data_IF_524715982541
#
_entry.id   IF_524715982541
#
_cell.length_a   1.000
_cell.length_b   1.000
_cell.length_c   1.000
_cell.angle_alpha   90.00
_cell.angle_beta   90.00
_cell.angle_gamma   90.00
#
_symmetry.space_group_name_H-M   'P 1'
#
loop_
_entity.id
_entity.type
_entity.pdbx_description
1 polymer ?
#
# COMPACT_ATOMS: atom_id res chain seq x y z
N UNK A 1 -26.74 -20.82 -14.50
CA UNK A 1 -26.49 -21.99 -13.42
C UNK A 1 -25.40 -21.84 -12.93
N UNK A 2 -24.66 -21.23 -11.64
CA UNK A 2 -23.36 -21.34 -11.12
C UNK A 2 -22.75 -22.44 -11.29
N UNK A 3 -21.52 -22.39 -12.30
CA UNK A 3 -20.69 -23.49 -12.23
C UNK A 3 -19.85 -23.12 -10.75
N UNK A 4 -19.87 -24.43 -10.04
CA UNK A 4 -19.53 -24.91 -8.70
C UNK A 4 -17.93 -24.19 -8.66
N UNK A 5 -17.19 -23.70 -8.16
CA UNK A 5 -16.06 -23.23 -8.23
C UNK A 5 -15.29 -24.84 -7.02
N UNK A 6 -15.32 -25.79 -7.50
CA UNK A 6 -14.97 -27.02 -6.99
C UNK A 6 -12.85 -26.98 -7.54
N UNK A 7 -12.53 -26.82 -6.46
CA UNK A 7 -10.86 -27.39 -6.39
C UNK A 7 -10.68 -28.36 -5.22
N UNK A 8 -9.96 -29.13 -5.05
CA UNK A 8 -9.58 -29.75 -4.06
C UNK A 8 -8.24 -29.10 -3.32
N UNK A 9 -8.38 -29.24 -2.23
CA UNK A 9 -7.14 -28.99 -1.77
C UNK A 9 -6.01 -29.43 -2.13
N UNK A 10 -4.78 -29.00 -2.71
CA UNK A 10 -3.54 -29.32 -2.85
C UNK A 10 -2.91 -29.22 -1.39
N UNK A 11 -3.21 -30.50 -0.62
CA UNK A 11 -2.04 -30.95 0.62
C UNK A 11 -0.54 -30.49 0.54
N UNK A 12 -0.02 -29.48 0.46
CA UNK A 12 1.38 -28.86 0.79
C UNK A 12 1.59 -29.51 1.65
N UNK A 13 2.30 -31.13 1.94
CA UNK A 13 2.95 -31.36 3.06
C UNK A 13 4.24 -31.10 3.40
N UNK A 14 4.64 -29.81 4.20
CA UNK A 14 5.80 -29.27 4.30
C UNK A 14 6.71 -30.55 4.49
N UNK A 15 7.45 -31.69 3.80
CA UNK A 15 8.71 -32.50 4.39
C UNK A 15 9.60 -31.72 5.02
N UNK A 16 9.89 -31.36 6.24
CA UNK A 16 11.08 -31.73 7.38
C UNK A 16 12.27 -32.51 6.85
N UNK A 17 12.92 -32.00 6.37
CA UNK A 17 14.23 -32.65 5.75
C UNK A 17 15.42 -32.05 7.20
N UNK A 18 15.74 -33.26 7.98
CA UNK A 18 15.99 -32.86 8.70
C UNK A 18 18.10 -32.69 8.25
N UNK A 19 18.53 -31.50 8.24
CA UNK A 19 20.01 -31.51 7.85
C UNK A 19 20.51 -31.46 9.69
N UNK A 20 21.70 -32.95 9.16
CA UNK A 20 22.44 -33.23 10.39
C UNK A 20 23.41 -32.20 10.22
N UNK A 21 23.93 -31.46 11.54
CA UNK A 21 25.12 -30.77 11.89
C UNK A 21 26.48 -30.99 11.63
N UNK A 22 27.04 -30.28 10.92
CA UNK A 22 28.67 -30.09 10.97
C UNK A 22 29.26 -29.00 12.30
N UNK A 23 30.10 -29.71 12.08
CA UNK A 23 31.05 -29.27 13.78
C UNK A 23 31.13 -27.35 13.28
N UNK A 24 30.87 -26.78 14.69
CA UNK A 24 30.88 -25.30 14.74
C UNK A 24 32.49 -25.35 15.09
N UNK A 25 33.57 -24.58 13.89
CA UNK A 25 34.43 -24.23 14.21
C UNK A 25 34.70 -22.40 15.13
N UNK A 26 34.79 -22.75 16.47
CA UNK A 26 35.21 -21.97 17.87
C UNK A 26 36.52 -20.99 16.74
N UNK A 27 36.15 -19.68 15.77
CA UNK A 27 37.28 -18.77 15.67
C UNK A 27 36.60 -17.66 16.63
N UNK A 28 37.09 -16.88 17.35
CA UNK A 28 36.81 -15.62 17.96
C UNK A 28 36.25 -14.70 16.98
N UNK A 29 34.75 -15.07 16.48
CA UNK A 29 34.13 -14.34 15.59
C UNK A 29 34.15 -13.14 15.59
N UNK A 30 34.28 -11.67 14.87
CA UNK A 30 34.17 -10.35 14.86
C UNK A 30 32.85 -10.76 14.55
N UNK A 31 31.86 -9.53 15.96
CA UNK A 31 30.79 -9.44 15.94
C UNK A 31 30.06 -9.43 14.40
N UNK A 32 28.99 -10.46 14.32
CA UNK A 32 28.57 -9.97 12.85
C UNK A 32 27.20 -8.64 13.17
N UNK A 33 27.68 -7.94 12.02
CA UNK A 33 26.84 -6.52 12.01
C UNK A 33 25.30 -6.92 12.00
N UNK A 34 24.92 -6.08 12.96
CA UNK A 34 23.44 -6.55 13.38
C UNK A 34 22.63 -5.96 12.24
N UNK A 35 21.36 -6.45 11.79
CA UNK A 35 20.32 -6.30 11.04
C UNK A 35 19.17 -5.60 11.42
N UNK A 36 19.30 -4.09 12.03
CA UNK A 36 17.69 -4.30 12.65
C UNK A 36 16.70 -3.17 11.81
N UNK A 37 15.03 -3.29 12.22
CA UNK A 37 14.29 -2.77 11.52
C UNK A 37 13.39 -1.44 12.35
N UNK A 38 13.18 -0.23 12.07
CA UNK A 38 12.65 0.63 12.56
C UNK A 38 11.61 1.04 11.89
N UNK A 39 9.99 1.44 12.28
CA UNK A 39 9.10 2.22 12.19
C UNK A 39 8.08 2.24 12.91
N UNK A 40 6.95 3.59 12.31
CA UNK A 40 6.43 4.37 13.23
C UNK A 40 5.46 3.49 14.11
N UNK A 41 4.91 2.23 13.58
CA UNK A 41 3.63 1.75 13.96
C UNK A 41 3.59 0.38 13.58
N UNK A 42 4.06 -0.85 14.05
CA UNK A 42 3.98 -2.06 13.88
C UNK A 42 2.16 -2.41 14.22
N UNK A 43 0.99 -2.73 13.05
CA UNK A 43 0.06 -2.56 13.18
C UNK A 43 -0.40 -4.29 12.98
N UNK A 44 -1.52 -4.88 13.14
CA UNK A 44 -1.85 -6.41 13.07
C UNK A 44 -2.24 -6.47 12.07
N UNK A 45 -2.11 -6.94 11.06
CA UNK A 45 -3.00 -8.19 9.91
C UNK A 45 -3.07 -6.46 8.71
N UNK A 46 -2.24 -5.59 8.73
CA UNK A 46 -1.45 -4.77 7.94
C UNK A 46 -0.56 -5.14 7.50
N UNK A 47 -0.25 -4.81 5.78
CA UNK A 47 0.98 -5.31 4.79
C UNK A 47 2.27 -4.84 5.52
N UNK A 48 2.52 -3.74 6.04
CA UNK A 48 3.64 -2.97 5.96
C UNK A 48 3.87 -4.28 7.08
N UNK A 49 2.94 -4.88 8.67
CA UNK A 49 3.10 -5.37 9.51
C UNK A 49 3.78 -6.90 9.22
N UNK A 50 3.43 -7.18 8.27
CA UNK A 50 3.53 -8.45 8.18
C UNK A 50 4.63 -8.60 7.31
N UNK A 51 5.59 -7.48 6.19
CA UNK A 51 6.52 -7.88 5.85
C UNK A 51 7.73 -7.01 6.56
N UNK A 52 7.48 -6.27 7.87
CA UNK A 52 8.35 -6.00 8.40
C UNK A 52 8.90 -7.30 9.95
N UNK A 53 7.88 -8.71 10.07
CA UNK A 53 8.19 -9.41 10.55
C UNK A 53 8.24 -10.68 9.01
N UNK A 54 8.16 -10.82 8.05
CA UNK A 54 8.51 -11.44 6.67
C UNK A 54 10.44 -10.92 7.16
N UNK A 55 10.11 -9.93 6.77
CA UNK A 55 12.16 -9.91 6.82
C UNK A 55 12.82 -9.93 8.12
N UNK A 56 12.23 -9.75 9.63
CA UNK A 56 12.63 -9.91 9.88
C UNK A 56 13.15 -11.99 10.22
N UNK A 57 12.01 -12.63 9.75
CA UNK A 57 12.36 -14.02 9.89
C UNK A 57 13.13 -14.33 8.86
N UNK A 58 13.58 -13.73 7.97
CA UNK A 58 14.22 -14.15 6.73
C UNK A 58 16.06 -13.56 7.51
N UNK A 59 16.14 -12.11 7.72
CA UNK A 59 17.27 -12.14 8.32
C UNK A 59 17.72 -12.84 9.32
N UNK A 60 16.96 -13.01 10.47
CA UNK A 60 17.26 -14.08 11.67
C UNK A 60 17.67 -15.95 10.90
N UNK A 61 16.88 -16.05 9.73
CA UNK A 61 17.71 -17.48 9.07
C UNK A 61 18.90 -17.29 8.55
N UNK A 62 19.22 -16.32 7.82
CA UNK A 62 20.87 -15.69 7.26
C UNK A 62 21.59 -15.99 8.68
N UNK A 63 21.04 -15.66 10.09
CA UNK A 63 22.07 -15.53 11.26
C UNK A 63 22.39 -14.09 11.42
N UNK A 64 21.63 -13.31 10.99
CA UNK A 64 21.91 -11.93 11.32
C UNK A 64 21.43 -11.71 12.93
N UNK A 65 21.76 -10.71 13.93
CA UNK A 65 20.60 -9.83 14.77
C UNK A 65 19.85 -9.16 13.89
N UNK A 66 18.56 -9.52 14.37
CA UNK A 66 17.54 -8.31 14.00
C UNK A 66 16.06 -8.30 15.02
N UNK A 67 16.41 -7.64 15.62
CA UNK A 67 15.07 -6.34 16.46
C UNK A 67 14.05 -5.87 15.75
N UNK A 68 13.09 -5.36 15.96
CA UNK A 68 11.97 -4.67 15.59
C UNK A 68 11.69 -3.12 16.61
N UNK A 69 11.93 -2.27 16.15
CA UNK A 69 12.16 -1.08 16.86
C UNK A 69 10.98 0.01 16.34
N UNK A 70 9.85 0.24 17.47
CA UNK A 70 8.87 1.27 17.14
C UNK A 70 8.48 2.27 18.08
N UNK A 71 7.70 3.22 17.37
CA UNK A 71 6.80 3.39 18.25
C UNK A 71 5.96 3.84 19.01
N UNK A 72 5.03 2.68 18.32
CA UNK A 72 3.65 2.09 18.59
C UNK A 72 3.72 0.58 17.98
N UNK A 73 3.14 -0.26 18.62
CA UNK A 73 2.91 -1.59 18.63
C UNK A 73 1.07 -2.07 18.46
N UNK A 74 0.75 -2.58 17.50
CA UNK A 74 -0.75 -3.27 18.57
C UNK A 74 -0.40 -3.88 19.89
N UNK A 75 -1.06 -3.94 20.65
CA UNK A 75 -0.94 -5.59 21.80
C UNK A 75 -1.10 -6.43 21.80
N UNK A 76 -1.19 -7.27 20.64
CA UNK A 76 -0.76 -8.18 20.40
C UNK A 76 0.29 -8.86 19.64
N UNK A 77 1.35 -7.86 19.11
CA UNK A 77 2.79 -7.61 18.23
C UNK A 77 3.80 -7.13 19.32
N UNK A 78 2.97 -6.38 20.46
CA UNK A 78 4.28 -5.56 21.37
C UNK A 78 5.12 -6.50 22.00
N UNK A 79 5.19 -7.60 22.11
CA UNK A 79 5.79 -8.76 22.39
C UNK A 79 6.67 -8.89 21.82
N UNK A 80 7.05 -8.62 20.32
CA UNK A 80 8.08 -8.80 19.21
C UNK A 80 8.87 -7.69 18.91
N UNK A 81 8.40 -6.65 19.57
CA UNK A 81 9.13 -4.69 19.43
C UNK A 81 9.64 -4.61 20.58
N UNK A 82 10.44 -4.03 20.37
CA UNK A 82 10.99 -2.89 21.52
C UNK A 82 10.56 -1.30 21.18
N UNK A 83 11.15 -0.37 21.98
CA UNK A 83 10.73 1.17 22.13
C UNK A 83 12.12 1.21 21.11
N UNK A 84 11.57 2.41 20.23
CA UNK A 84 12.42 3.12 19.02
C UNK A 84 14.01 4.14 19.90
N UNK A 85 13.76 4.39 21.10
CA UNK A 85 14.45 4.88 21.93
C UNK A 85 16.10 3.72 22.20
N UNK A 86 15.38 2.63 22.33
CA UNK A 86 16.83 1.71 22.97
C UNK A 86 17.43 1.77 21.38
N UNK A 87 17.83 1.93 20.25
CA UNK A 87 18.48 1.93 19.31
C UNK A 87 19.66 2.66 19.65
N UNK A 88 19.33 3.60 19.99
CA UNK A 88 20.73 4.35 20.80
C UNK A 88 21.16 3.56 21.29
N UNK A 89 21.43 3.06 22.27
CA UNK A 89 21.85 1.63 22.76
C UNK A 89 22.64 0.40 21.99
N UNK A 90 21.86 0.35 21.12
CA UNK A 90 22.35 -0.78 19.97
C UNK A 90 22.79 0.04 18.64
N UNK A 91 23.19 1.12 18.44
CA UNK A 91 23.43 1.55 17.13
C UNK A 91 25.04 1.75 17.01
N UNK A 92 25.25 1.36 15.66
CA UNK A 92 26.80 0.99 15.51
C UNK A 92 27.01 1.72 13.91
N UNK A 93 28.36 2.08 13.83
CA UNK A 93 28.56 2.53 12.05
C UNK A 93 28.44 1.54 11.24
N UNK A 94 28.97 -0.16 11.76
CA UNK A 94 28.75 -1.22 11.36
C UNK A 94 27.41 -1.85 10.87
N UNK A 95 26.64 -1.68 11.94
CA UNK A 95 25.34 -1.95 11.81
C UNK A 95 24.29 -1.03 10.35
N UNK A 96 22.98 -2.44 9.77
CA UNK A 96 22.07 -1.70 8.67
C UNK A 96 21.00 -1.39 9.79
N UNK A 97 20.40 -0.17 9.50
CA UNK A 97 18.93 -0.11 10.10
C UNK A 97 18.17 -0.01 8.99
N UNK A 98 17.31 -1.09 8.55
CA UNK A 98 15.83 -1.33 7.85
C UNK A 98 14.75 0.04 8.36
N UNK A 99 15.05 1.03 7.57
CA UNK A 99 13.79 2.06 8.08
C UNK A 99 12.58 2.07 7.08
N UNK A 100 11.58 1.77 7.58
CA UNK A 100 10.04 1.63 7.08
C UNK A 100 9.69 2.68 7.01
N UNK A 101 9.87 3.68 6.00
CA UNK A 101 9.00 4.98 5.87
C UNK A 101 7.62 4.78 5.22
N UNK A 102 6.64 4.86 6.06
CA UNK A 102 4.89 5.16 5.88
C UNK A 102 4.42 6.41 6.19
N UNK A 103 5.43 7.16 6.69
CA UNK A 103 5.11 8.33 7.65
C UNK A 103 5.72 8.97 8.08
N UNK A 104 5.75 10.24 8.29
CA UNK A 104 7.33 11.17 9.35
C UNK A 104 6.57 10.55 10.76
N UNK A 105 7.68 10.40 11.68
CA UNK A 105 7.74 9.94 12.58
C UNK A 105 8.48 10.23 14.06
N UNK A 106 8.70 10.39 15.17
CA UNK A 106 9.76 10.37 16.42
C UNK A 106 10.79 9.43 15.35
N UNK A 107 10.17 8.07 15.83
CA UNK A 107 11.34 6.81 15.48
C UNK A 107 11.90 6.74 13.85
N UNK A 108 11.44 7.56 13.25
CA UNK A 108 12.33 8.30 11.96
C UNK A 108 13.43 9.05 12.15
N UNK A 109 13.03 10.41 12.49
CA UNK A 109 13.85 10.99 13.61
C UNK A 109 14.94 10.71 14.31
N UNK A 110 14.59 10.15 14.76
CA UNK A 110 15.80 9.04 16.08
C UNK A 110 16.80 8.73 14.66
N UNK A 111 16.12 7.52 14.22
CA UNK A 111 16.68 6.72 13.08
C UNK A 111 17.51 7.23 11.86
N UNK A 112 17.25 8.69 11.51
CA UNK A 112 17.81 9.55 10.87
C UNK A 112 19.04 9.73 11.44
N UNK A 113 19.32 9.87 13.12
CA UNK A 113 20.51 10.91 13.70
C UNK A 113 21.67 9.67 13.89
N UNK A 114 21.20 8.64 14.02
CA UNK A 114 22.34 7.00 14.42
C UNK A 114 22.85 7.08 13.55
N UNK A 115 24.23 6.68 13.43
CA UNK A 115 25.26 6.48 12.28
C UNK A 115 25.28 5.06 11.91
N UNK A 116 24.03 4.35 11.89
CA UNK A 116 23.86 3.06 11.26
C UNK A 116 23.38 3.05 9.89
N UNK A 117 23.59 2.08 8.52
CA UNK A 117 23.92 1.97 7.64
C UNK A 117 22.36 1.97 6.93
N UNK A 118 21.63 3.00 6.94
CA UNK A 118 20.55 3.18 6.57
C UNK A 118 19.85 2.60 5.40
N UNK A 119 18.95 1.50 5.14
CA UNK A 119 18.15 1.29 4.13
C UNK A 119 16.61 1.51 4.33
N UNK A 120 16.48 2.60 3.36
CA UNK A 120 14.92 2.67 3.46
C UNK A 120 13.64 2.29 2.48
N UNK A 121 13.10 1.53 3.74
CA UNK A 121 11.76 0.95 2.74
C UNK A 121 10.63 1.31 2.54
N UNK A 122 10.39 2.09 1.19
CA UNK A 122 8.90 3.59 1.18
C UNK A 122 8.00 2.92 1.06
N UNK A 123 7.15 2.60 1.93
CA UNK A 123 5.75 2.40 1.52
C UNK A 123 4.55 3.07 0.89
N UNK A 124 5.20 3.86 0.46
CA UNK A 124 4.35 4.96 -0.26
C UNK A 124 3.50 6.22 1.12
N UNK A 125 3.81 7.57 0.99
CA UNK A 125 3.16 8.45 1.81
C UNK A 125 2.11 8.96 0.52
N UNK A 126 0.23 8.57 1.37
CA UNK A 126 -0.51 9.26 0.66
C UNK A 126 -0.95 10.60 0.68
N UNK A 127 -1.11 11.25 -1.03
CA UNK A 127 -0.71 12.65 -1.14
C UNK A 127 -1.62 13.36 0.25
N UNK A 128 -1.60 14.31 0.43
CA UNK A 128 -2.07 15.18 1.84
C UNK A 128 -3.50 15.43 1.22
N UNK A 129 -3.93 16.07 0.13
CA UNK A 129 -5.09 16.15 -0.59
C UNK A 129 -6.38 15.26 -0.49
N UNK A 130 -5.51 14.14 -0.19
CA UNK A 130 -6.89 13.26 -0.03
C UNK A 130 -7.43 13.52 1.09
N UNK A 131 -7.39 14.00 2.25
CA UNK A 131 -7.58 13.78 3.25
C UNK A 131 -7.62 15.63 4.41
N UNK A 132 -7.49 16.42 2.80
CA UNK A 132 -8.50 17.92 3.04
C UNK A 132 -9.77 18.05 3.50
N UNK A 133 -10.67 18.39 4.97
CA UNK A 133 -11.54 18.60 5.19
C UNK A 133 -12.07 17.65 5.96
N UNK A 134 -11.22 16.09 6.06
CA UNK A 134 -11.60 14.79 6.22
C UNK A 134 -11.13 14.53 7.36
N UNK A 135 -9.34 14.84 7.48
CA UNK A 135 -8.83 14.31 8.70
C UNK A 135 -7.60 15.75 9.06
N UNK A 136 -7.95 16.85 9.08
CA UNK A 136 -6.67 17.36 9.35
C UNK A 136 -5.08 17.54 9.82
N UNK A 137 -5.29 16.20 11.12
CA UNK A 137 -3.30 15.72 11.18
C UNK A 137 -3.44 15.12 10.35
N UNK A 138 -3.62 13.89 9.56
CA UNK A 138 -3.30 13.28 8.44
C UNK A 138 -2.99 13.83 7.03
N UNK A 139 -3.69 15.04 6.91
CA UNK A 139 -3.04 16.06 5.97
C UNK A 139 -1.57 16.53 6.42
N UNK A 140 -1.57 17.13 7.70
CA UNK A 140 -0.20 17.36 8.17
C UNK A 140 0.67 16.16 8.56
N UNK A 141 0.56 15.07 8.48
CA UNK A 141 1.54 14.23 9.13
C UNK A 141 1.75 13.63 7.26
N UNK A 142 0.97 13.90 6.21
CA UNK A 142 1.32 13.45 5.09
C UNK A 142 2.02 14.30 4.19
N UNK A 143 1.92 15.43 4.60
CA UNK A 143 2.46 17.18 3.80
C UNK A 143 4.08 16.72 4.38
N UNK A 144 4.04 16.69 5.88
CA UNK A 144 5.92 16.46 6.42
C UNK A 144 6.18 15.08 6.20
N UNK A 145 5.50 14.20 6.13
CA UNK A 145 6.57 13.21 5.91
C UNK A 145 6.64 12.52 4.04
N UNK A 146 6.18 13.65 3.24
CA UNK A 146 6.91 13.58 2.15
C UNK A 146 7.85 14.80 1.94
N UNK A 147 7.85 15.36 2.41
CA UNK A 147 8.81 16.33 2.57
C UNK A 147 10.10 16.43 3.28
N UNK A 148 9.82 15.48 4.35
CA UNK A 148 10.83 14.68 5.33
C UNK A 148 11.77 13.75 4.31
N UNK A 149 10.90 13.07 3.46
CA UNK A 149 11.67 12.25 2.59
C UNK A 149 12.54 12.26 2.11
N UNK A 150 12.90 14.05 1.31
CA UNK A 150 13.82 14.23 0.56
C UNK A 150 15.00 14.24 1.43
N UNK A 151 14.64 14.59 3.30
CA UNK A 151 16.24 14.60 3.64
C UNK A 151 16.82 13.32 3.85
N UNK A 152 16.20 12.22 3.45
CA UNK A 152 16.95 11.06 3.67
C UNK A 152 17.72 10.52 2.63
N UNK A 153 17.69 10.97 1.32
CA UNK A 153 18.47 11.22 -0.01
C UNK A 153 19.68 10.53 0.38
N UNK A 154 20.51 11.42 1.32
CA UNK A 154 22.06 11.80 1.27
C UNK A 154 22.18 10.93 2.49
N UNK A 155 21.51 10.63 3.35
CA UNK A 155 21.59 9.45 4.77
C UNK A 155 21.47 7.80 3.89
N UNK A 156 20.72 8.03 3.40
CA UNK A 156 20.63 6.56 2.85
C UNK A 156 21.91 5.82 1.89
N UNK A 157 22.18 4.37 2.24
CA UNK A 157 22.81 3.95 1.57
C UNK A 157 21.92 2.92 0.19
N UNK A 158 20.96 2.81 0.56
CA UNK A 158 19.83 2.13 -0.62
C UNK A 158 18.39 2.60 0.22
N UNK A 159 18.04 3.04 -1.10
CA UNK A 159 16.58 3.07 -0.99
C UNK A 159 15.44 2.35 -1.95
N UNK A 160 14.49 1.35 -1.06
CA UNK A 160 13.59 0.69 -1.80
C UNK A 160 12.30 0.97 -1.79
N UNK A 161 11.57 0.85 -2.80
CA UNK A 161 9.91 0.45 -3.25
C UNK A 161 9.91 -0.97 -3.03
N UNK A 162 8.59 -0.85 -2.10
CA UNK A 162 7.27 -2.00 -1.88
C UNK A 162 7.13 -2.49 -3.71
N UNK A 163 7.11 -1.23 -4.51
CA UNK A 163 6.36 -1.62 -5.60
C UNK A 163 7.30 -0.71 -6.81
N UNK A 164 7.21 -1.04 -8.06
CA UNK A 164 7.80 -0.32 -8.85
C UNK A 164 7.20 1.48 -9.21
N UNK A 165 6.50 1.64 -8.87
CA UNK A 165 5.66 2.71 -8.60
C UNK A 165 6.18 3.49 -7.05
N UNK A 166 6.42 3.17 -6.24
CA UNK A 166 6.89 3.12 -5.25
C UNK A 166 8.15 3.96 -5.41
N UNK A 167 9.57 2.71 -6.01
CA UNK A 167 10.62 3.15 -6.85
C UNK A 167 10.49 4.05 -7.13
N UNK A 168 9.96 4.55 -8.56
CA UNK A 168 9.80 5.90 -9.31
C UNK A 168 9.74 6.91 -8.79
N UNK A 169 9.17 7.13 -7.55
CA UNK A 169 8.77 8.32 -6.69
C UNK A 169 10.08 8.18 -6.01
N UNK A 170 11.00 7.23 -5.69
CA UNK A 170 12.55 7.64 -5.01
C UNK A 170 13.53 7.97 -6.11
N UNK A 171 13.40 7.60 -6.96
CA UNK A 171 13.93 8.08 -8.55
C UNK A 171 13.63 9.50 -8.65
N UNK A 172 12.97 9.94 -8.74
CA UNK A 172 12.23 11.25 -9.23
C UNK A 172 12.46 12.29 -7.35
N UNK A 173 12.69 11.97 -6.34
CA UNK A 173 13.13 12.56 -5.40
C UNK A 173 14.98 12.02 -5.52
N UNK A 174 15.39 11.99 -5.86
CA UNK A 174 16.49 11.81 -6.12
C UNK A 174 17.89 11.25 -5.59
N UNK A 175 17.20 10.07 -5.21
CA UNK A 175 18.02 8.92 -4.30
C UNK A 175 18.26 8.57 -5.44
N UNK A 176 20.06 8.16 -4.85
CA UNK A 176 21.26 7.74 -5.66
C UNK A 176 21.47 6.37 -6.08
N UNK A 177 20.65 5.50 -5.26
CA UNK A 177 20.63 4.14 -4.83
C UNK A 177 19.45 3.88 -4.54
N UNK A 178 18.66 3.10 -5.71
CA UNK A 178 17.06 2.81 -5.56
C UNK A 178 16.72 1.23 -6.30
N UNK A 179 15.73 0.47 -5.36
CA UNK A 179 15.40 -0.93 -5.94
C UNK A 179 14.18 -1.33 -5.52
N UNK A 180 13.92 -2.37 -6.31
CA UNK A 180 12.56 -2.70 -5.84
C UNK A 180 12.82 -3.88 -5.09
N UNK A 181 11.64 -3.81 -3.67
CA UNK A 181 11.86 -4.63 -2.46
C UNK A 181 10.57 -5.21 -2.93
N UNK A 182 9.67 -6.45 -3.43
CA UNK A 182 8.81 -6.52 -3.37
C UNK A 182 8.03 -6.84 -2.90
N UNK A 183 6.92 -7.04 -1.95
CA UNK A 183 5.84 -7.34 -1.21
C UNK A 183 5.15 -8.92 -1.61
N UNK A 184 6.00 -9.72 -0.57
CA UNK A 184 5.21 -11.07 -1.08
C UNK A 184 4.24 -11.19 0.31
N UNK A 185 2.86 -10.94 -0.58
CA UNK A 185 1.73 -11.58 0.50
C UNK A 185 1.47 -12.34 0.97
N UNK A 186 1.35 -12.60 2.27
CA UNK A 186 1.03 -13.98 3.05
C UNK A 186 -0.78 -14.48 3.02
N UNK A 187 -1.54 -15.22 2.51
CA UNK A 187 -2.74 -15.65 2.21
C UNK A 187 -3.00 -16.76 2.79
N UNK A 188 -2.19 -17.24 4.31
CA UNK A 188 -2.55 -18.09 5.21
C UNK A 188 -3.72 -17.54 5.72
N UNK A 189 -3.77 -16.61 6.27
CA UNK A 189 -5.12 -15.92 6.99
C UNK A 189 -6.23 -16.28 6.49
N UNK A 190 -6.40 -16.19 4.94
CA UNK A 190 -7.75 -17.00 4.36
C UNK A 190 -7.35 -18.30 3.91
N UNK A 191 -6.81 -18.81 4.70
CA UNK A 191 -6.97 -20.82 4.41
C UNK A 191 -8.25 -21.26 5.21
N UNK A 192 -8.77 -20.38 6.39
CA UNK A 192 -9.63 -20.59 7.57
C UNK A 192 -11.10 -20.91 6.50
N UNK A 193 -11.58 -22.14 6.72
CA UNK A 193 -13.24 -22.25 6.36
C UNK A 193 -13.88 -21.31 6.19
N UNK A 194 -14.61 -20.90 5.53
CA UNK A 194 -15.69 -19.78 5.63
C UNK A 194 -17.05 -19.97 6.46
N UNK A 195 -17.03 -19.22 7.18
CA UNK A 195 -18.25 -18.90 7.72
C UNK A 195 -19.88 -18.89 7.23
N UNK A 196 -19.80 -20.40 7.92
CA UNK A 196 -21.79 -21.08 7.47
C UNK A 196 -22.51 -20.04 7.60
N UNK A 197 -22.15 -18.83 8.64
CA UNK A 197 -23.55 -17.73 8.28
C UNK A 197 -23.75 -16.82 7.56
N UNK A 198 -22.52 -16.93 6.98
CA UNK A 198 -22.06 -15.50 5.65
C UNK A 198 -22.53 -16.22 4.61
N UNK A 199 -22.27 -17.81 4.40
CA UNK A 199 -22.51 -18.47 3.40
C UNK A 199 -24.18 -18.29 3.15
N UNK A 200 -24.71 -18.72 4.16
CA UNK A 200 -26.07 -19.04 4.14
C UNK A 200 -26.49 -17.29 3.95
N UNK A 201 -26.08 -16.27 4.51
CA UNK A 201 -26.72 -15.11 4.23
C UNK A 201 -26.36 -14.50 3.18
N UNK A 202 -25.85 -15.07 1.86
CA UNK A 202 -25.26 -14.03 0.88
C UNK A 202 -24.94 -15.12 -0.75
N UNK A 203 -24.99 -16.42 -0.02
CA UNK A 203 -25.08 -17.48 -1.64
C UNK A 203 -26.99 -17.91 -1.86
N UNK A 204 -27.02 -16.70 -2.17
CA UNK A 204 -28.74 -16.48 -2.37
C UNK A 204 -29.28 -16.06 -3.82
N UNK A 205 -28.31 -16.47 -4.43
CA UNK A 205 -28.30 -16.17 -6.02
C UNK A 205 -28.79 -14.40 -6.30
N UNK A 206 -28.07 -14.23 -5.96
CA UNK A 206 -27.99 -12.49 -5.86
C UNK A 206 -26.50 -12.31 -6.08
N UNK A 207 -26.02 -11.27 -7.02
CA UNK A 207 -24.66 -10.69 -7.06
C UNK A 207 -23.68 -10.05 -5.93
N UNK A 208 -22.66 -10.40 -5.45
CA UNK A 208 -22.14 -10.05 -4.53
C UNK A 208 -21.00 -9.15 -4.96
N UNK A 209 -20.96 -7.92 -5.01
CA UNK A 209 -19.64 -7.17 -5.46
C UNK A 209 -19.39 -6.67 -3.79
N UNK A 210 -18.13 -7.22 -3.89
CA UNK A 210 -16.94 -6.87 -2.75
C UNK A 210 -15.91 -5.88 -2.66
N UNK A 211 -15.19 -5.22 -1.70
CA UNK A 211 -14.42 -4.33 -1.68
C UNK A 211 -13.89 -4.73 -0.57
N UNK A 212 -12.54 -4.69 -0.34
CA UNK A 212 -11.80 -5.07 0.86
C UNK A 212 -10.82 -3.21 1.10
N UNK A 213 -10.87 -3.21 2.01
CA UNK A 213 -9.13 -2.18 2.81
C UNK A 213 -10.14 -0.98 3.29
N UNK A 214 -9.72 -0.16 4.41
CA UNK A 214 -10.08 0.93 4.75
C UNK A 214 -10.62 1.78 4.21
N UNK A 215 -11.48 2.42 4.52
CA UNK A 215 -12.75 3.27 4.37
C UNK A 215 -12.11 4.57 4.09
N UNK A 216 -11.32 4.63 3.58
CA UNK A 216 -10.44 6.54 3.64
C UNK A 216 -10.42 7.25 2.49
N UNK A 217 -10.57 7.87 2.06
CA UNK A 217 -11.00 8.94 1.25
C UNK A 217 -9.84 8.94 -0.14
N UNK A 218 -8.74 8.62 -0.10
CA UNK A 218 -7.45 7.82 -1.58
C UNK A 218 -8.46 6.34 -2.40
N UNK A 219 -9.40 5.33 -1.16
CA UNK A 219 -9.68 4.39 -1.41
C UNK A 219 -11.26 4.77 -2.74
N UNK A 220 -11.64 5.46 -2.16
CA UNK A 220 -12.88 6.54 -3.35
C UNK A 220 -14.14 5.55 -2.84
N UNK A 221 -14.06 5.13 -1.72
CA UNK A 221 -15.55 4.42 -1.57
C UNK A 221 -16.50 4.78 -1.93
N UNK A 222 -16.90 6.53 -2.47
CA UNK A 222 -17.83 7.67 -2.63
C UNK A 222 -17.87 6.66 -4.02
N UNK A 223 -17.08 6.24 -5.22
CA UNK A 223 -16.99 6.08 -6.57
C UNK A 223 -17.11 4.75 -6.62
N UNK A 224 -17.24 3.96 -5.62
CA UNK A 224 -17.74 2.23 -5.25
C UNK A 224 -19.24 2.28 -5.38
N UNK A 225 -19.83 3.60 -4.27
CA UNK A 225 -21.10 3.85 -3.93
C UNK A 225 -21.73 3.94 -5.38
N UNK A 226 -21.25 5.02 -6.17
CA UNK A 226 -21.94 5.64 -7.35
C UNK A 226 -22.10 5.01 -8.90
N UNK A 227 -20.77 4.28 -8.65
CA UNK A 227 -20.27 2.51 -9.81
C UNK A 227 -21.68 1.65 -9.39
N UNK A 228 -21.60 1.14 -8.16
CA UNK A 228 -22.67 0.22 -7.62
C UNK A 228 -24.09 0.73 -7.84
N UNK A 229 -24.73 1.72 -7.56
CA UNK A 229 -26.12 2.35 -7.93
C UNK A 229 -26.10 2.36 -9.17
N UNK A 230 -25.22 2.97 -10.06
CA UNK A 230 -25.30 2.53 -11.82
C UNK A 230 -25.97 1.00 -12.09
N UNK A 231 -24.98 0.56 -11.91
CA UNK A 231 -24.81 -1.68 -11.56
C UNK A 231 -26.64 -1.50 -11.34
N UNK A 232 -26.54 -1.10 -10.62
CA UNK A 232 -28.32 -1.96 -9.66
C UNK A 232 -29.45 -1.69 -10.34
N UNK A 233 -29.05 -0.29 -10.88
CA UNK A 233 -30.14 0.40 -11.44
C UNK A 233 -30.48 0.71 -13.07
N UNK A 234 -29.22 0.49 -13.90
CA UNK A 234 -29.18 -0.06 -15.11
C UNK A 234 -28.82 -1.27 -15.63
N UNK A 235 -28.42 -2.31 -15.23
CA UNK A 235 -28.00 -3.59 -15.31
C UNK A 235 -28.75 -4.66 -14.19
N UNK A 236 -28.58 -5.01 -13.11
CA UNK A 236 -28.72 -5.88 -12.06
C UNK A 236 -29.31 -5.23 -10.55
N UNK A 237 -30.74 -5.95 -10.66
CA UNK A 237 -31.29 -4.81 -9.02
C UNK A 237 -31.05 -5.87 -8.46
N UNK A 238 -30.74 -7.05 -8.42
CA UNK A 238 -30.21 -8.54 -7.72
C UNK A 238 -28.81 -8.28 -7.34
N UNK A 239 -28.51 -7.16 -7.07
CA UNK A 239 -26.32 -6.95 -6.86
C UNK A 239 -26.62 -6.41 -4.49
N UNK A 240 -26.07 -7.04 -4.42
CA UNK A 240 -24.87 -5.89 -3.23
C UNK A 240 -23.81 -5.18 -3.27
N UNK A 241 -23.35 -4.25 -2.71
CA UNK A 241 -21.97 -3.81 -2.43
C UNK A 241 -21.78 -4.14 -0.83
N UNK A 242 -20.34 -4.96 -0.70
CA UNK A 242 -20.12 -5.46 0.38
C UNK A 242 -18.67 -4.61 1.07
N UNK A 243 -19.11 -3.89 1.66
CA UNK A 243 -18.02 -3.05 2.52
C UNK A 243 -16.93 -3.54 3.32
N UNK A 244 -15.83 -3.97 3.37
CA UNK A 244 -14.98 -4.66 4.29
C UNK A 244 -13.98 -3.72 4.51
N UNK A 245 -13.34 -3.26 5.67
CA UNK A 245 -12.85 -2.54 6.20
C UNK A 245 -12.83 -1.68 7.46
N UNK A 246 -12.52 -1.74 8.08
CA UNK A 246 -12.14 -0.43 9.15
C UNK A 246 -12.50 1.18 8.77
N UNK A 247 -13.57 2.00 9.12
CA UNK A 247 -13.08 3.43 9.07
C UNK A 247 -12.77 4.65 9.93
N UNK A 248 -12.09 3.83 11.43
CA UNK A 248 -12.02 4.19 12.51
C UNK A 248 -10.92 5.13 12.13
N UNK A 249 -10.99 6.45 12.86
CA UNK A 249 -10.60 8.02 12.32
C UNK A 249 -10.70 8.55 11.47
N UNK A 250 -11.87 7.92 10.64
CA UNK A 250 -12.30 8.33 9.13
C UNK A 250 -14.17 8.93 10.10
N UNK A 251 -14.57 9.27 10.90
CA UNK A 251 -15.93 9.69 11.31
C UNK A 251 -16.43 10.40 10.49
N UNK A 252 -16.13 11.31 9.92
CA UNK A 252 -16.53 12.33 9.00
C UNK A 252 -16.82 12.13 7.37
N UNK A 253 -15.74 11.55 7.24
CA UNK A 253 -15.76 10.49 5.49
C UNK A 253 -17.17 9.21 5.61
N UNK A 254 -16.80 8.86 6.86
CA UNK A 254 -18.16 7.50 6.98
C UNK A 254 -19.12 8.17 7.08
N UNK A 255 -19.46 9.32 7.69
CA UNK A 255 -20.64 10.13 7.70
C UNK A 255 -21.11 10.66 6.38
N UNK A 256 -20.15 11.23 5.78
CA UNK A 256 -20.45 11.58 4.11
C UNK A 256 -20.71 10.03 3.83
N UNK A 257 -20.49 9.04 3.46
CA UNK A 257 -20.92 8.36 2.67
C UNK A 257 -21.93 7.59 2.62
N UNK A 258 -22.57 7.50 4.29
CA UNK A 258 -23.55 6.82 4.54
C UNK A 258 -24.85 7.99 3.72
N UNK A 259 -24.62 8.95 3.75
CA UNK A 259 -25.41 10.33 3.24
C UNK A 259 -25.28 10.40 1.90
N UNK A 260 -24.17 9.62 1.19
CA UNK A 260 -24.73 9.53 0.14
C UNK A 260 -25.58 8.28 -0.42
N UNK A 261 -25.22 7.33 0.45
CA UNK A 261 -26.04 6.36 0.17
C UNK A 261 -27.76 6.66 0.13
N UNK A 262 -28.16 7.16 1.49
CA UNK A 262 -29.27 8.00 1.58
C UNK A 262 -29.98 8.96 0.51
N UNK A 263 -28.86 9.96 0.15
CA UNK A 263 -29.09 10.55 -0.86
C UNK A 263 -29.35 9.99 -2.68
N UNK A 264 -28.74 8.73 -2.82
CA UNK A 264 -28.77 8.10 -4.11
C UNK A 264 -30.05 7.33 -4.13
N UNK A 265 -30.40 6.80 -2.90
CA UNK A 265 -31.51 5.81 -2.45
C UNK A 265 -31.35 4.75 -2.74
N UNK A 266 -29.93 4.19 -2.70
CA UNK A 266 -28.98 2.91 -3.23
C UNK A 266 -29.61 2.02 -2.21
N UNK A 267 -30.31 1.22 -2.14
CA UNK A 267 -30.22 -0.06 -1.31
C UNK A 267 -28.97 -0.91 -0.99
N UNK A 268 -28.62 -2.06 0.06
CA UNK A 268 -28.40 -3.20 -0.49
C UNK A 268 -26.77 -2.93 -0.07
N UNK A 269 -26.18 -1.39 0.17
CA UNK A 269 -24.85 -1.12 0.71
C UNK A 269 -24.73 -1.77 1.90
N UNK A 270 -23.21 -2.22 2.41
CA UNK A 270 -23.38 -3.04 3.50
C UNK A 270 -21.93 -2.49 4.06
N UNK A 271 -21.68 -2.00 4.96
CA UNK A 271 -20.75 -0.99 5.83
C UNK A 271 -20.35 -2.41 6.96
N UNK A 272 -19.53 -3.24 6.78
CA UNK A 272 -19.28 -4.36 7.64
C UNK A 272 -18.21 -4.26 8.48
N UNK A 273 -17.61 -2.94 8.48
CA UNK A 273 -17.01 -2.76 9.27
C UNK A 273 -15.11 -3.62 9.19
N UNK A 274 -14.80 -3.94 10.49
CA UNK A 274 -13.41 -4.60 10.40
C UNK A 274 -14.21 -6.24 10.92
N UNK A 275 -13.76 -6.88 10.14
CA UNK A 275 -14.05 -8.45 10.01
C UNK A 275 -12.84 -9.27 10.87
N UNK A 276 -12.98 -10.44 11.45
CA UNK A 276 -12.32 -11.18 11.32
C UNK A 276 -11.49 -12.30 10.33
N UNK A 277 -10.45 -12.98 10.29
CA UNK A 277 -10.02 -13.65 9.17
C UNK A 277 -10.40 -14.37 8.45
N UNK A 278 -11.61 -15.29 9.40
CA UNK A 278 -12.36 -16.48 9.02
C UNK A 278 -13.48 -15.60 8.17
N UNK A 279 -14.12 -14.67 8.48
CA UNK A 279 -15.00 -13.57 8.04
C UNK A 279 -14.75 -12.62 6.71
N UNK A 280 -13.20 -12.64 6.77
CA UNK A 280 -12.87 -11.94 5.05
C UNK A 280 -12.67 -13.03 4.33
N UNK A 281 -11.93 -14.90 5.10
CA UNK A 281 -11.87 -15.24 4.08
C UNK A 281 -13.28 -15.41 3.17
N UNK A 282 -14.48 -15.47 4.07
CA UNK A 282 -16.09 -16.00 3.96
C UNK A 282 -16.77 -14.95 2.76
N UNK A 283 -15.48 -13.88 2.93
CA UNK A 283 -16.79 -12.84 2.14
C UNK A 283 -15.83 -12.78 1.06
N UNK A 284 -14.53 -13.55 0.73
CA UNK A 284 -13.92 -13.48 -0.65
C UNK A 284 -14.97 -14.62 -1.21
N UNK A 285 -15.52 -15.46 -0.69
CA UNK A 285 -15.83 -16.85 -1.36
C UNK A 285 -17.19 -17.13 -1.51
N UNK A 286 -18.27 -15.72 -1.09
CA UNK A 286 -19.32 -15.44 -1.60
C UNK A 286 -19.03 -14.05 -2.69
N UNK A 287 -18.44 -13.61 -3.00
CA UNK A 287 -18.08 -12.09 -3.97
C UNK A 287 -17.76 -13.14 -5.53
N UNK A 288 -18.94 -12.47 -5.95
CA UNK A 288 -18.78 -12.56 -7.87
C UNK A 288 -17.77 -11.70 -8.51
N UNK A 289 -17.54 -10.16 -7.81
CA UNK A 289 -16.20 -9.90 -8.65
C UNK A 289 -15.98 -8.74 -7.34
N UNK A 290 -14.34 -7.91 -7.38
CA UNK A 290 -14.44 -7.24 -6.86
C UNK A 290 -13.90 -6.07 -7.20
N UNK A 291 -14.40 -5.19 -6.59
CA UNK A 291 -14.35 -3.75 -7.27
C UNK A 291 -13.06 -2.69 -6.62
N UNK A 292 -12.34 -2.35 -7.38
CA UNK A 292 -11.39 -1.41 -6.87
C UNK A 292 -11.12 -0.11 -7.26
N UNK A 293 -11.93 1.33 -6.77
CA UNK A 293 -11.88 2.39 -7.22
C UNK A 293 -10.56 3.78 -7.17
N UNK A 294 -9.55 2.75 -6.02
CA UNK A 294 -8.82 3.77 -5.21
C UNK A 294 -7.82 4.08 -6.38
N UNK A 295 -7.65 5.88 -5.59
CA UNK A 295 -6.78 6.78 -6.57
C UNK A 295 -5.33 6.74 -6.02
N UNK A 296 -4.90 5.95 -5.11
CA UNK A 296 -3.47 5.94 -4.53
C UNK A 296 -3.82 4.63 -3.88
N UNK A 297 -2.54 4.27 -3.99
CA UNK A 297 -2.35 2.21 -3.86
C UNK A 297 -0.47 2.51 -3.82
N UNK A 298 0.22 2.25 -2.47
CA UNK A 298 1.71 1.87 -2.73
C UNK A 298 1.57 0.48 -3.36
N UNK A 299 0.80 -0.65 -2.94
CA UNK A 299 0.61 -1.75 -3.38
C UNK A 299 -0.73 -2.56 -3.90
N UNK A 300 -1.87 -2.36 -2.73
CA UNK A 300 -3.08 -2.71 -2.40
C UNK A 300 -2.91 -4.94 -2.56
N UNK A 301 -2.30 -4.89 -1.67
CA UNK A 301 -2.70 -6.24 -1.05
C UNK A 301 -4.48 -7.04 -1.50
N UNK A 302 -5.03 -5.92 -1.08
CA UNK A 302 -6.43 -7.03 -1.67
C UNK A 302 -6.93 -7.55 -2.89
N UNK A 303 -6.16 -6.85 -4.17
CA UNK A 303 -6.06 -7.92 -4.89
C UNK A 303 -5.61 -8.53 -5.19
N UNK A 304 -4.42 -9.23 -4.53
CA UNK A 304 -3.93 -10.29 -4.26
C UNK A 304 -4.52 -11.13 -3.90
N UNK A 305 -5.07 -10.59 -2.72
CA UNK A 305 -6.47 -11.60 -1.93
C UNK A 305 -7.09 -12.37 -2.85
N UNK A 306 -7.88 -11.37 -3.99
CA UNK A 306 -9.08 -11.45 -4.65
C UNK A 306 -8.55 -12.65 -6.02
N UNK A 307 -6.99 -12.67 -6.20
CA UNK A 307 -6.81 -13.40 -7.12
C UNK A 307 -6.88 -14.39 -6.73
N UNK A 308 -5.78 -14.85 -5.34
CA UNK A 308 -5.73 -15.95 -4.51
C UNK A 308 -7.04 -16.72 -4.06
N UNK A 309 -8.20 -16.09 -4.08
CA UNK A 309 -9.34 -16.51 -3.80
C UNK A 309 -10.41 -16.87 -5.04
N UNK A 310 -9.73 -16.39 -6.16
CA UNK A 310 -10.02 -16.49 -7.91
C UNK A 310 -11.66 -15.74 -7.97
N UNK A 311 -11.79 -14.80 -7.33
CA UNK A 311 -12.68 -13.83 -7.36
C UNK A 311 -12.27 -12.91 -8.73
N UNK A 312 -13.15 -12.56 -9.69
CA UNK A 312 -12.59 -11.57 -10.90
C UNK A 312 -12.45 -10.42 -10.34
N UNK A 313 -11.44 -9.29 -10.70
CA UNK A 313 -10.69 -7.86 -10.28
C UNK A 313 -11.29 -7.17 -11.41
N UNK A 314 -11.72 -6.45 -10.95
CA UNK A 314 -12.32 -4.90 -11.67
C UNK A 314 -11.69 -3.42 -11.24
N UNK A 315 -10.31 -3.05 -11.42
CA UNK A 315 -9.39 -2.43 -10.74
C UNK A 315 -9.44 -0.76 -11.81
N UNK A 316 -9.52 0.42 -10.87
CA UNK A 316 -8.63 1.64 -11.38
C UNK A 316 -7.33 1.56 -11.61
N UNK A 317 -7.13 2.26 -12.82
CA UNK A 317 -5.59 2.23 -13.37
C UNK A 317 -4.96 3.34 -12.87
N UNK A 318 -4.57 3.40 -11.21
CA UNK A 318 -3.70 4.70 -10.74
C UNK A 318 -2.64 3.84 -9.84
N UNK A 319 -1.69 4.68 -9.94
CA UNK A 319 -0.45 4.16 -8.76
C UNK A 319 -0.07 2.87 -9.28
N UNK A 320 0.52 2.26 -8.17
CA UNK A 320 0.62 1.02 -7.86
C UNK A 320 -0.39 0.25 -8.86
N UNK A 321 -1.51 0.12 -8.76
CA UNK A 321 -2.21 -0.68 -9.37
C UNK A 321 -2.10 -1.93 -10.31
N UNK A 322 -1.97 -1.12 -11.72
CA UNK A 322 -1.68 -1.74 -12.77
C UNK A 322 -0.50 -2.63 -12.46
N UNK A 323 1.02 -2.13 -12.07
CA UNK A 323 2.36 -3.21 -11.57
C UNK A 323 1.72 -4.15 -10.64
N UNK A 324 0.84 -3.64 -9.83
CA UNK A 324 0.30 -4.87 -8.33
C UNK A 324 -0.44 -6.02 -9.17
N UNK A 325 -1.54 -5.62 -10.23
CA UNK A 325 -1.93 -6.57 -11.35
C UNK A 325 -1.24 -7.51 -12.24
N UNK A 326 -0.13 -6.88 -12.56
CA UNK A 326 0.41 -7.70 -13.20
C UNK A 326 0.25 -8.24 -14.69
N UNK A 327 -0.79 -7.27 -15.33
CA UNK A 327 -1.66 -8.16 -16.15
C UNK A 327 -2.98 -9.08 -15.66
N UNK A 328 -2.86 -9.52 -14.63
CA UNK A 328 -4.36 -10.23 -14.63
C UNK A 328 -5.12 -9.00 -14.18
N UNK A 329 -6.85 -9.81 -13.85
CA UNK A 329 -7.79 -8.56 -14.00
C UNK A 329 -8.08 -8.32 -15.03
N UNK A 330 -8.94 -7.01 -14.85
CA UNK A 330 -9.45 -6.06 -15.93
C UNK A 330 -8.92 -5.09 -14.76
N UNK A 331 -8.63 -3.63 -15.97
CA UNK A 331 -7.82 -2.54 -15.53
C UNK A 331 -9.06 -1.14 -16.43
N UNK A 332 -9.94 -0.48 -15.48
CA UNK A 332 -10.07 0.80 -16.46
C UNK A 332 -9.96 2.55 -15.90
N UNK A 333 -9.75 3.05 -17.00
CA UNK A 333 -9.15 4.50 -16.52
C UNK A 333 -10.31 5.08 -16.84
N UNK A 334 -11.50 5.32 -16.83
CA UNK A 334 -12.47 6.04 -16.66
C UNK A 334 -13.43 5.70 -15.53
N UNK A 335 -13.70 6.57 -14.70
CA UNK A 335 -14.45 6.73 -13.40
C UNK A 335 -15.73 7.22 -14.09
N UNK A 336 -16.50 6.90 -15.43
CA UNK A 336 -17.81 6.79 -15.23
C UNK A 336 -18.53 5.94 -14.97
N UNK A 337 -19.83 5.87 -13.57
CA UNK A 337 -20.43 4.83 -13.08
C UNK A 337 -20.84 4.20 -14.30
N UNK A 338 -21.49 4.79 -14.91
CA UNK A 338 -22.47 3.99 -15.69
C UNK A 338 -21.36 3.37 -17.05
N UNK A 339 -20.25 3.57 -17.20
CA UNK A 339 -19.69 2.99 -18.42
C UNK A 339 -18.48 1.36 -17.91
N UNK A 340 -18.30 1.77 -16.02
CA UNK A 340 -17.86 1.08 -15.58
C UNK A 340 -18.69 0.09 -14.93
N UNK A 341 -19.91 0.22 -14.75
CA UNK A 341 -21.35 -0.62 -14.46
C UNK A 341 -21.52 -1.77 -16.02
N UNK A 342 -21.83 -0.74 -17.07
CA UNK A 342 -21.42 -1.91 -18.20
C UNK A 342 -20.35 -2.70 -18.37
N UNK A 343 -19.24 -2.30 -18.02
CA UNK A 343 -18.40 -3.39 -17.30
C UNK A 343 -18.62 -4.30 -16.80
N UNK A 344 -19.13 -4.43 -15.94
CA UNK A 344 -19.21 -5.39 -14.63
C UNK A 344 -20.27 -6.32 -15.05
N UNK A 345 -21.03 -5.53 -15.94
CA UNK A 345 -22.17 -6.60 -16.63
C UNK A 345 -21.84 -7.23 -17.58
N UNK A 346 -20.83 -7.11 -18.38
CA UNK A 346 -19.59 -7.39 -19.33
C UNK A 346 -19.32 -8.62 -18.73
N UNK A 347 -18.11 -8.37 -17.80
CA UNK A 347 -17.68 -9.62 -17.50
C UNK A 347 -18.82 -11.09 -16.30
N UNK A 348 -19.57 -10.37 -15.91
CA UNK A 348 -20.62 -11.26 -14.81
C UNK A 348 -21.47 -11.75 -16.05
N UNK A 349 -21.82 -11.28 -16.90
CA UNK A 349 -22.55 -12.40 -17.77
C UNK A 349 -21.84 -13.09 -19.19
N UNK A 350 -20.29 -13.16 -19.35
CA UNK A 350 -20.30 -14.15 -19.77
C UNK A 350 -18.92 -14.80 -19.25
N UNK A 351 -19.54 -16.42 -19.13
CA UNK A 351 -18.48 -17.22 -18.01
C UNK A 351 -17.49 -17.22 -18.87
N UNK A 352 -17.29 -17.22 -19.99
CA UNK A 352 -15.85 -17.48 -20.89
C UNK A 352 -14.73 -16.74 -20.16
N UNK A 353 -15.63 -15.20 -20.23
CA UNK A 353 -14.65 -14.05 -19.96
C UNK A 353 -14.26 -14.23 -18.33
N UNK A 354 -15.16 -14.93 -17.75
CA UNK A 354 -14.43 -14.45 -16.05
C UNK A 354 -13.65 -15.77 -16.07
N UNK A 355 -13.43 -16.70 -17.00
CA UNK A 355 -12.44 -17.59 -16.67
C UNK A 355 -11.61 -17.38 -17.17
N UNK A 356 -11.03 -16.49 -18.35
CA UNK A 356 -10.62 -15.72 -19.16
C UNK A 356 -9.62 -15.09 -17.77
N UNK A 357 -10.41 -14.25 -17.62
CA UNK A 357 -10.24 -13.13 -16.05
C UNK A 357 -9.36 -13.80 -15.29
N UNK A 358 -10.16 -14.92 -14.47
CA UNK A 358 -9.38 -15.98 -13.44
C UNK A 358 -7.80 -16.42 -13.79
N UNK A 359 -8.03 -17.07 -14.84
CA UNK A 359 -6.64 -17.33 -15.77
C UNK A 359 -5.41 -16.61 -15.92
N UNK A 360 -5.93 -15.51 -16.33
CA UNK A 360 -4.90 -14.37 -16.01
C UNK A 360 -4.52 -13.85 -14.47
N UNK A 361 -5.28 -13.92 -13.96
CA UNK A 361 -5.08 -13.61 -12.65
C UNK A 361 -3.98 -14.64 -11.45
N UNK A 362 -4.32 -16.00 -12.32
CA UNK A 362 -3.48 -17.39 -11.80
C UNK A 362 -2.03 -17.11 -12.13
N UNK A 363 -2.14 -16.73 -13.45
CA UNK A 363 -0.70 -16.26 -13.99
C UNK A 363 0.26 -15.02 -13.14
N UNK A 364 -0.68 -14.50 -12.95
CA UNK A 364 -0.13 -13.23 -12.14
C UNK A 364 0.65 -13.17 -10.79
N UNK A 365 -0.63 -14.34 -10.00
CA UNK A 365 -0.06 -15.04 -8.54
C UNK A 365 1.30 -15.89 -8.99
N UNK A 366 1.51 -16.59 -9.95
CA UNK A 366 2.42 -17.45 -10.34
C UNK A 366 3.45 -16.92 -10.43
N UNK A 367 3.77 -15.73 -11.18
CA UNK A 367 4.68 -14.72 -11.21
C UNK A 367 5.53 -14.39 -9.83
N UNK A 368 4.27 -13.91 -9.27
CA UNK A 368 4.72 -13.15 -7.81
C UNK A 368 5.18 -14.41 -6.96
N UNK A 369 4.78 -15.35 -6.78
CA UNK A 369 5.00 -16.75 -6.22
C UNK A 369 6.63 -17.00 -6.63
N UNK A 370 7.01 -16.83 -8.09
CA UNK A 370 8.15 -17.07 -8.94
C UNK A 370 9.40 -15.94 -8.30
N UNK A 371 8.71 -15.14 -7.56
CA UNK A 371 10.03 -13.51 -7.25
C UNK A 371 10.72 -13.96 -5.62
N UNK A 372 12.41 -14.39 -6.06
CA UNK A 372 13.07 -14.65 -5.04
C UNK A 372 12.87 -13.38 -3.75
N UNK A 373 12.17 -13.34 -3.32
CA UNK A 373 11.83 -12.09 -1.70
C UNK A 373 13.13 -12.58 -1.40
N UNK A 374 13.61 -13.86 -0.78
CA UNK A 374 14.26 -13.76 0.79
C UNK A 374 15.77 -13.77 -0.39
N UNK A 375 16.25 -14.29 -1.46
CA UNK A 375 17.76 -13.40 -2.35
C UNK A 375 17.74 -12.15 -2.33
N UNK A 376 16.72 -11.52 -2.91
CA UNK A 376 16.26 -10.48 -3.61
C UNK A 376 16.85 -9.29 -2.13
N UNK A 377 16.34 -9.78 -0.76
CA UNK A 377 16.48 -8.75 0.69
C UNK A 377 17.72 -8.93 1.25
N UNK A 378 18.22 -10.46 1.13
CA UNK A 378 19.54 -10.51 1.26
C UNK A 378 21.10 -10.37 0.76
N UNK A 379 20.26 -9.86 -0.93
CA UNK A 379 21.29 -9.15 -2.15
C UNK A 379 21.48 -7.98 -1.15
N UNK A 380 19.91 -7.05 -1.13
CA UNK A 380 20.13 -5.33 -0.74
C UNK A 380 21.19 -5.70 0.30
N UNK A 381 21.28 -6.26 1.66
CA UNK A 381 21.22 -6.24 2.90
C UNK A 381 22.95 -6.22 2.83
N UNK A 382 23.52 -7.15 1.94
CA UNK A 382 24.66 -7.34 1.64
C UNK A 382 25.72 -6.67 1.08
N UNK A 383 24.82 -5.66 0.10
CA UNK A 383 24.96 -4.21 -0.35
C UNK A 383 25.24 -3.28 0.85
N UNK A 384 24.35 -3.40 1.36
CA UNK A 384 24.22 -2.48 2.46
C UNK A 384 25.65 -2.77 3.58
N UNK A 385 25.53 -3.50 4.01
CA UNK A 385 26.45 -4.12 4.68
C UNK A 385 28.30 -4.14 4.09
N UNK A 386 28.21 -4.15 2.90
CA UNK A 386 29.65 -3.79 2.31
C UNK A 386 30.08 -2.59 1.85
N UNK A 387 29.12 -1.65 2.45
CA UNK A 387 28.90 0.12 1.98
C UNK A 387 30.14 0.71 3.39
N UNK A 388 30.84 1.55 3.45
CA UNK A 388 31.49 2.66 4.24
C UNK A 388 30.70 2.49 5.45
N UNK A 389 31.51 2.09 6.40
CA UNK A 389 30.92 2.39 8.04
C UNK A 389 30.20 4.19 8.01
N UNK A 390 28.91 3.46 8.69
CA UNK A 390 27.97 5.03 8.57
C UNK A 390 28.44 5.74 9.52
N UNK A 391 27.72 6.81 9.38
CA UNK A 391 28.42 8.38 9.99
C UNK A 391 26.72 9.20 10.73
N UNK A 392 26.86 8.98 11.91
CA UNK A 392 26.07 10.11 12.06
C UNK A 392 25.82 11.87 11.69
N UNK A 393 24.59 11.75 10.78
CA UNK A 393 24.47 13.07 10.64
C UNK A 393 24.53 13.98 11.56
N UNK A 394 24.89 15.15 11.26
CA UNK A 394 25.04 16.80 12.15
C UNK A 394 23.52 17.02 12.20
N UNK A 395 22.73 16.69 13.29
CA UNK A 395 21.41 17.75 13.25
C UNK A 395 21.35 18.29 14.56
N UNK A 396 20.92 19.71 14.46
CA UNK A 396 20.36 20.62 15.34
C UNK A 396 18.65 20.25 15.56
N UNK A 397 18.56 21.03 17.05
CA UNK A 397 16.85 20.79 17.19
C UNK A 397 16.00 21.28 15.66
N UNK A 398 16.67 22.77 15.38
CA UNK A 398 15.93 23.34 14.36
C UNK A 398 15.98 22.55 13.09
N UNK A 399 16.68 21.26 13.15
CA UNK A 399 16.51 20.79 11.41
C UNK A 399 15.45 20.30 11.20
N UNK A 400 14.69 19.95 11.85
CA UNK A 400 13.21 19.10 11.66
C UNK A 400 12.26 20.38 11.68
N UNK A 401 12.46 21.51 12.05
CA UNK A 401 11.43 22.63 12.50
C UNK A 401 11.12 23.16 10.31
N UNK A 402 12.43 22.83 9.96
CA UNK A 402 11.92 23.23 8.40
C UNK A 402 11.33 22.62 7.32
N UNK A 403 10.45 21.30 8.07
CA UNK A 403 9.53 20.45 7.64
C UNK A 403 8.50 20.60 8.70
N UNK A 404 8.00 21.23 9.59
CA UNK A 404 7.04 21.76 10.64
C UNK A 404 6.21 22.88 10.05
N UNK A 405 5.89 22.72 8.75
CA UNK A 405 5.34 24.45 8.47
C UNK A 405 4.04 24.02 8.24
N UNK A 406 3.44 24.30 9.69
CA UNK A 406 1.79 23.93 10.53
C UNK A 406 1.41 25.48 10.00
N UNK A 407 2.07 26.45 10.52
CA UNK A 407 1.68 27.94 10.20
C UNK A 407 1.29 27.77 8.51
N UNK A 408 2.20 27.07 7.97
CA UNK A 408 1.98 27.91 6.19
C UNK A 408 1.54 26.74 5.50
N UNK A 409 0.93 25.93 6.25
CA UNK A 409 -0.01 25.02 6.05
C UNK A 409 -1.34 25.54 6.26
N UNK A 410 -1.49 26.05 7.47
CA UNK A 410 -2.72 26.40 7.87
C UNK A 410 -2.87 27.50 7.48
N UNK A 411 -2.50 28.37 6.46
CA UNK A 411 -2.54 29.68 5.69
C UNK A 411 -3.23 29.31 4.34
N UNK A 412 -1.88 28.20 3.80
CA UNK A 412 -2.91 27.59 2.46
C UNK A 412 -3.96 27.26 2.26
N UNK A 413 -4.44 26.32 4.11
CA UNK A 413 -5.61 25.63 4.29
C UNK A 413 -6.89 26.84 4.27
N UNK A 414 -6.40 27.96 5.11
CA UNK A 414 -7.63 28.93 5.21
C UNK A 414 -8.02 29.94 3.89
N UNK A 415 -7.00 30.31 3.00
CA UNK A 415 -6.89 31.20 1.99
C UNK A 415 -6.78 30.55 0.76
N UNK A 416 -5.92 29.05 0.52
CA UNK A 416 -5.71 28.67 -0.49
C UNK A 416 -5.97 27.25 -0.57
N UNK A 417 -7.08 26.91 -0.02
CA UNK A 417 -7.56 25.26 0.16
C UNK A 417 -7.20 24.47 -1.26
N UNK A 418 -7.37 25.35 -2.71
CA UNK A 418 -6.88 24.71 -4.10
C UNK A 418 -5.29 24.12 -3.88
N UNK A 419 -4.30 25.09 -3.46
CA UNK A 419 -3.06 24.89 -3.50
C UNK A 419 -2.94 23.93 -2.52
N UNK A 420 -3.21 23.61 -1.74
CA UNK A 420 -3.03 22.28 -1.00
C UNK A 420 -3.17 21.34 -1.77
N UNK A 421 -4.60 21.48 -2.35
CA UNK A 421 -5.00 19.90 -3.64
C UNK A 421 -3.78 19.83 -4.51
N UNK A 422 -3.44 21.32 -5.34
CA UNK A 422 -1.90 20.94 -5.84
C UNK A 422 -0.90 20.85 -5.59
N UNK A 423 -0.91 20.26 -4.74
CA UNK A 423 0.75 20.03 -3.75
C UNK A 423 0.88 18.73 -4.87
N UNK A 424 2.20 18.19 -4.82
CA UNK A 424 2.85 17.41 -5.63
C UNK A 424 1.83 16.19 -5.74
N UNK A 425 1.19 14.68 -6.25
CA UNK A 425 1.08 13.84 -5.38
C UNK A 425 1.80 12.84 -5.28
N UNK A 426 3.52 13.21 -6.59
CA UNK A 426 4.37 12.50 -6.73
C UNK A 426 5.46 13.52 -5.47
N UNK A 427 6.12 13.13 -4.73
CA UNK A 427 7.79 13.88 -4.22
C UNK A 427 8.79 14.12 -5.33
N UNK A 428 7.87 14.14 -6.57
CA UNK A 428 8.65 14.85 -8.33
C UNK A 428 8.99 16.03 -8.20
N UNK A 429 9.83 16.45 -8.55
CA UNK A 429 10.48 17.30 -8.96
C UNK A 429 9.88 17.41 -11.06
N UNK A 430 9.83 16.01 -11.10
CA UNK A 430 9.81 15.77 -12.55
C UNK A 430 8.37 16.31 -13.22
N UNK A 431 7.46 16.03 -12.40
CA UNK A 431 6.30 16.44 -12.58
C UNK A 431 5.56 18.09 -12.79
N UNK A 432 6.28 19.35 -12.11
CA UNK A 432 6.38 20.24 -11.97
C UNK A 432 7.08 20.64 -13.50
N UNK A 433 7.84 20.56 -13.60
CA UNK A 433 8.47 20.65 -14.95
C UNK A 433 7.57 20.50 -16.14
N UNK A 434 7.30 19.18 -16.10
CA UNK A 434 6.31 18.90 -17.42
C UNK A 434 5.19 19.59 -17.53
N UNK A 435 4.33 20.08 -16.07
CA UNK A 435 3.51 20.86 -16.29
C UNK A 435 3.71 22.33 -17.14
N UNK A 436 4.77 23.11 -16.01
CA UNK A 436 4.95 24.18 -16.57
C UNK A 436 5.30 24.47 -18.21
N UNK A 437 6.25 23.49 -18.77
CA UNK A 437 6.35 23.41 -19.66
C UNK A 437 5.46 23.04 -20.96
N UNK A 438 3.70 22.44 -20.70
CA UNK A 438 2.94 22.28 -21.21
C UNK A 438 2.08 23.95 -21.04
N UNK A 439 2.15 24.48 -20.23
CA UNK A 439 1.42 25.86 -19.69
C UNK A 439 1.89 27.03 -20.66
N UNK A 440 3.71 26.48 -20.47
CA UNK A 440 4.10 27.73 -21.73
C UNK A 440 3.81 27.41 -23.30
N UNK A 441 3.91 26.35 -23.35
CA UNK A 441 3.51 25.91 -24.94
C UNK A 441 2.04 26.13 -25.39
N UNK A 442 1.33 26.22 -24.40
CA UNK A 442 -0.74 26.87 -24.88
C UNK A 442 -0.66 27.99 -24.92
N UNK A 443 0.32 28.53 -23.97
CA UNK A 443 0.40 30.20 -24.14
C UNK A 443 1.17 30.80 -25.70
N UNK A 444 1.86 30.27 -26.07
CA UNK A 444 2.14 30.50 -26.89
C UNK A 444 1.95 30.36 -28.66
N UNK A 445 0.93 29.28 -28.50
CA UNK A 445 -0.32 28.96 -29.32
C UNK A 445 -1.57 30.27 -30.11
N UNK A 446 -1.89 31.09 -28.46
CA UNK A 446 -2.76 32.28 -28.43
C UNK A 446 -2.02 33.38 -29.28
N UNK A 447 -0.93 33.80 -29.25
CA UNK A 447 -0.07 35.03 -29.98
C UNK A 447 -0.24 35.05 -31.11
N UNK A 448 -1.47 34.89 -32.66
CA UNK A 448 -1.18 34.92 -33.70
C UNK A 448 -1.55 36.88 -33.66
N UNK A 449 -0.26 37.45 -34.65
CA UNK A 449 -0.44 38.80 -34.69
C UNK A 449 -1.68 39.01 -35.36
N UNK A 450 -2.78 39.85 -35.07
CA UNK A 450 -3.60 40.69 -35.71
C UNK A 450 -3.19 41.00 -36.67
N UNK A 451 -3.10 40.86 -37.94
CA UNK A 451 -2.43 41.96 -39.09
C UNK A 451 -2.85 43.36 -39.01
N UNK A 452 -2.11 43.96 -39.11
CA UNK A 452 -2.17 45.42 -39.73
C UNK A 452 -3.60 45.48 -40.92
N UNK A 453 -4.72 46.19 -41.16
CA UNK A 453 -5.07 46.58 -41.88
C UNK A 453 -5.35 48.38 -41.91
N UNK A 454 -4.74 49.19 -42.98
CA UNK A 454 -5.03 50.74 -42.99
C UNK A 454 -4.78 52.04 -41.92
#
# INVERSE_FOLDING_TARGET
>A
GRVRKGRPAADAATSVVGVAGAPVRQGRGAEMAAVHQVLATLGYGDAIGHEVLGIQRVLRAAGHDSEIFVQTADPRLEHLTRDYRDLIDVSSPDNVLIHHFSIGSRASRVAYALPDKMVLVYHNITPPEFFVDVHPLLVQLCFMGRRELGAYRDRCVLALGDSAFNTEELVAAGFPRTGVLPVVPSFSHLANTAVGTIAESFDDGWTNILFVGRMIPNKKIDDLIRIFHAYKTQCNPRARLLLVGSYGGFDLYFAMLQQLVATLKVPDVFFLGHVSNEELSAFYDVADLFLCASEHEGFCVPLMEAFHKRVPVLAYAATAVPSTMDGGGVLYETKSPTHVAAVMEAILDDADLVEQILASQDAALDRLAAQDFDGTLLRFVDEALAAPPGIAPKVSFDFWDQFELQEQLEEVRQYRPSALRALPVRSTFADAASTEASATADRSAHESPRGARE
#
